data_IF_600179800320
#
_entry.id   IF_600179800320
#
_cell.length_a   1.000
_cell.length_b   1.000
_cell.length_c   1.000
_cell.angle_alpha   90.00
_cell.angle_beta   90.00
_cell.angle_gamma   90.00
#
_symmetry.space_group_name_H-M   'P 1'
#
loop_
_entity.id
_entity.type
_entity.pdbx_description
1 polymer ?
#
# COMPACT_ATOMS: atom_id res chain seq x y z
N UNK A 1 -6.15 32.84 -16.21
CA UNK A 1 -5.80 33.24 -14.45
C UNK A 1 -4.72 32.26 -14.03
N UNK A 2 -3.88 32.60 -13.77
CA UNK A 2 -2.18 32.47 -12.83
C UNK A 2 -3.03 31.67 -11.24
N UNK A 3 -2.89 30.74 -11.12
CA UNK A 3 -3.29 29.89 -10.60
C UNK A 3 -2.50 30.27 -8.82
N UNK A 4 -3.18 30.97 -7.69
CA UNK A 4 -2.46 31.48 -6.51
C UNK A 4 -1.64 30.14 -6.08
N UNK A 5 -0.43 30.64 -6.17
CA UNK A 5 0.77 29.31 -5.64
C UNK A 5 0.00 29.45 -3.78
N UNK A 6 -0.01 27.84 -3.19
CA UNK A 6 -0.60 27.83 -2.26
C UNK A 6 0.36 28.75 -1.66
N UNK A 7 0.33 29.41 -0.05
CA UNK A 7 1.36 29.92 0.75
C UNK A 7 2.08 28.58 1.59
N UNK A 8 3.19 28.44 0.43
CA UNK A 8 3.82 27.13 1.43
C UNK A 8 4.70 27.49 2.60
N UNK A 9 4.98 27.41 4.01
CA UNK A 9 5.81 27.75 5.02
C UNK A 9 6.47 26.99 5.42
N UNK A 10 7.96 27.04 5.92
CA UNK A 10 8.32 25.44 6.77
C UNK A 10 8.40 25.69 7.67
N UNK A 11 8.15 24.34 8.28
CA UNK A 11 8.07 24.58 9.84
C UNK A 11 9.58 24.58 10.49
N UNK A 12 9.55 25.82 10.78
CA UNK A 12 10.97 25.33 11.53
C UNK A 12 11.24 24.84 12.84
N UNK A 13 10.11 24.87 13.61
CA UNK A 13 10.17 23.99 14.90
C UNK A 13 10.56 22.32 14.28
N UNK A 14 10.39 21.74 12.94
CA UNK A 14 10.72 20.69 12.86
C UNK A 14 11.40 20.69 11.35
N UNK A 15 12.64 20.89 11.55
CA UNK A 15 14.27 20.72 10.79
C UNK A 15 14.56 19.54 11.29
N UNK A 16 14.96 19.15 10.12
CA UNK A 16 15.91 17.72 10.21
C UNK A 16 17.27 18.21 9.23
N UNK A 17 18.15 17.56 9.70
CA UNK A 17 19.55 17.50 9.22
C UNK A 17 19.60 15.96 7.92
N UNK A 18 19.82 15.79 7.17
CA UNK A 18 19.69 14.46 6.57
C UNK A 18 20.98 14.13 6.08
N UNK A 19 21.68 12.85 6.18
CA UNK A 19 22.78 12.15 5.90
C UNK A 19 22.41 11.16 5.51
N UNK A 20 23.59 10.92 4.30
CA UNK A 20 23.18 9.77 3.58
C UNK A 20 24.50 8.74 3.56
N UNK A 21 24.80 7.61 3.81
CA UNK A 21 25.46 6.47 3.90
C UNK A 21 25.36 4.98 3.26
N UNK A 22 26.14 4.70 2.54
CA UNK A 22 26.28 3.74 1.39
C UNK A 22 27.36 2.73 1.51
N UNK A 23 26.47 1.44 1.33
CA UNK A 23 28.42 0.74 1.05
C UNK A 23 28.33 0.79 -0.70
N UNK A 24 27.39 0.83 -1.13
CA UNK A 24 27.05 0.71 -2.91
C UNK A 24 27.07 -0.63 -2.82
N UNK A 25 26.48 -1.96 -2.25
CA UNK A 25 26.30 -2.93 -2.00
C UNK A 25 24.76 -3.99 -1.60
N UNK A 26 25.01 -4.05 -0.26
CA UNK A 26 23.76 -4.14 0.16
C UNK A 26 22.78 -2.62 0.38
N UNK A 27 22.87 -1.54 0.68
CA UNK A 27 22.06 -0.69 0.70
C UNK A 27 22.52 0.96 1.05
N UNK A 28 21.18 1.51 1.60
CA UNK A 28 21.66 2.80 2.09
C UNK A 28 21.21 2.80 3.43
N UNK A 29 21.53 3.64 4.40
CA UNK A 29 21.46 4.02 5.30
C UNK A 29 20.90 5.93 6.01
N UNK A 30 20.09 6.56 6.22
CA UNK A 30 19.97 7.55 5.86
C UNK A 30 19.99 7.45 7.47
N UNK A 31 20.52 8.84 8.09
CA UNK A 31 20.60 9.41 9.16
C UNK A 31 19.65 11.18 9.09
N UNK A 32 18.43 11.27 10.22
CA UNK A 32 17.92 12.33 10.18
C UNK A 32 18.15 12.81 11.67
N UNK A 33 19.07 13.58 11.59
CA UNK A 33 19.20 14.44 13.01
C UNK A 33 18.70 15.75 12.86
N UNK A 34 17.57 15.79 14.13
CA UNK A 34 16.83 16.70 14.24
C UNK A 34 17.75 18.46 14.74
N UNK A 35 17.23 19.32 13.93
CA UNK A 35 17.90 20.77 14.05
C UNK A 35 17.28 21.76 14.41
N UNK A 36 17.44 22.37 15.64
CA UNK A 36 17.01 23.58 15.23
C UNK A 36 16.70 25.12 14.45
N UNK A 37 16.15 26.24 14.21
CA UNK A 37 15.85 26.86 12.94
C UNK A 37 17.30 27.60 12.89
N UNK A 38 18.22 27.86 13.96
CA UNK A 38 19.87 27.62 13.58
C UNK A 38 20.27 26.88 12.78
N UNK A 39 19.85 25.57 12.88
CA UNK A 39 20.49 24.72 11.86
C UNK A 39 21.62 23.58 13.53
N UNK A 40 21.79 24.12 14.31
CA UNK A 40 22.16 23.57 15.97
C UNK A 40 21.49 22.48 15.91
N UNK A 41 22.12 20.98 16.45
CA UNK A 41 21.60 19.87 16.96
C UNK A 41 20.55 20.24 17.61
N UNK A 42 19.50 19.09 17.97
CA UNK A 42 18.72 19.42 18.90
C UNK A 42 18.27 17.99 19.95
N UNK A 43 19.14 18.25 21.21
CA UNK A 43 19.25 16.72 21.68
C UNK A 43 17.76 16.66 22.76
N UNK A 44 16.49 17.44 22.51
CA UNK A 44 15.50 17.31 22.76
C UNK A 44 14.74 15.86 22.04
N UNK A 45 15.12 15.55 20.57
CA UNK A 45 14.39 14.72 19.72
C UNK A 45 15.53 13.70 19.26
N UNK A 46 15.31 12.60 19.39
CA UNK A 46 16.27 11.73 19.27
C UNK A 46 16.28 11.68 17.61
N UNK A 47 17.46 11.41 17.32
CA UNK A 47 17.82 10.78 15.67
C UNK A 47 17.56 9.46 15.26
N UNK A 48 17.20 9.44 13.59
CA UNK A 48 16.10 8.87 12.91
C UNK A 48 17.27 7.96 12.49
N UNK A 49 17.21 6.87 12.27
CA UNK A 49 18.01 5.90 10.71
C UNK A 49 17.02 5.45 10.22
N UNK A 50 16.75 5.53 8.90
CA UNK A 50 16.21 4.89 7.82
C UNK A 50 17.28 3.60 6.86
N UNK A 51 16.97 2.97 6.81
CA UNK A 51 17.44 1.65 5.76
C UNK A 51 16.84 2.24 4.55
N UNK A 52 16.76 2.17 3.30
CA UNK A 52 16.68 1.78 2.08
C UNK A 52 17.41 0.76 1.41
N UNK A 53 16.35 -0.19 0.81
CA UNK A 53 17.16 -1.15 0.31
C UNK A 53 15.64 -1.09 -1.59
N UNK A 54 16.52 -2.46 -2.33
CA UNK A 54 15.57 -2.71 -3.22
C UNK A 54 15.54 -4.11 -3.29
N UNK A 55 14.25 -4.76 -3.11
CA UNK A 55 13.71 -6.02 -3.60
C UNK A 55 13.75 -6.27 -4.69
N UNK A 56 15.09 -7.07 -5.29
CA UNK A 56 14.05 -7.39 -6.79
C UNK A 56 13.18 -8.92 -7.15
N UNK A 57 11.97 -8.28 -7.20
CA UNK A 57 10.72 -9.22 -7.65
C UNK A 57 10.52 -9.74 -9.57
N UNK A 58 9.75 -10.81 -9.35
CA UNK A 58 9.43 -10.94 -11.09
C UNK A 58 8.70 -10.16 -11.58
N UNK A 59 8.23 -9.23 -10.70
CA UNK A 59 6.98 -8.01 -11.60
C UNK A 59 8.25 -6.62 -11.60
N UNK A 60 9.86 -6.42 -10.85
CA UNK A 60 10.30 -6.00 -10.89
C UNK A 60 10.86 -5.34 -9.87
N UNK A 61 11.86 -3.98 -9.28
CA UNK A 61 11.68 -3.77 -8.41
C UNK A 61 11.48 -3.13 -7.16
N UNK A 62 11.24 -3.39 -6.39
CA UNK A 62 10.46 -3.03 -5.47
C UNK A 62 11.37 -2.19 -4.31
N UNK A 63 11.16 -1.05 -4.16
CA UNK A 63 12.07 0.05 -3.07
C UNK A 63 11.31 -0.46 -2.02
N UNK A 64 12.48 -0.50 -0.49
CA UNK A 64 11.74 -0.95 0.63
C UNK A 64 12.82 0.11 1.54
N UNK A 65 11.47 0.39 2.50
CA UNK A 65 12.11 1.71 3.24
C UNK A 65 11.70 0.83 4.54
N UNK A 66 12.65 1.36 5.35
CA UNK A 66 12.79 0.47 6.73
C UNK A 66 13.13 1.59 7.87
N UNK A 67 12.82 1.61 9.23
CA UNK A 67 13.20 2.48 10.66
C UNK A 67 14.17 0.87 11.01
N UNK A 68 15.42 1.54 11.45
CA UNK A 68 16.09 0.84 12.02
C UNK A 68 16.67 1.21 13.31
N UNK A 69 16.60 0.55 14.84
CA UNK A 69 16.14 1.15 15.58
C UNK A 69 17.93 1.10 16.60
N UNK A 70 18.05 1.96 16.19
CA UNK A 70 19.63 2.67 16.30
C UNK A 70 19.62 4.10 16.83
N UNK A 71 21.17 4.23 18.25
CA UNK A 71 21.46 5.56 18.37
C UNK A 71 22.75 6.08 17.99
N UNK A 72 23.33 5.12 17.33
CA UNK A 72 24.68 5.71 16.04
C UNK A 72 24.63 5.03 14.73
N UNK A 73 25.67 5.45 13.90
CA UNK A 73 25.60 4.86 12.93
C UNK A 73 26.32 3.48 13.16
N UNK A 74 26.67 2.88 13.70
CA UNK A 74 27.82 1.45 13.82
C UNK A 74 26.80 1.03 14.55
N UNK A 75 25.87 0.92 15.27
CA UNK A 75 24.62 0.33 15.45
C UNK A 75 23.25 0.34 14.48
N UNK A 76 23.35 1.32 13.74
CA UNK A 76 22.36 1.06 12.67
C UNK A 76 22.86 0.45 11.76
N UNK A 77 24.51 0.32 11.74
CA UNK A 77 24.67 -0.47 10.30
C UNK A 77 24.92 -2.04 10.64
N UNK A 78 25.16 -2.25 12.32
CA UNK A 78 25.00 -3.66 12.83
C UNK A 78 23.67 -4.44 12.20
N UNK A 79 22.48 -3.73 13.18
CA UNK A 79 21.22 -3.66 13.34
C UNK A 79 20.17 -3.55 11.74
N UNK A 80 21.30 -3.27 10.13
CA UNK A 80 20.42 -3.34 9.27
C UNK A 80 19.86 -4.66 8.69
N UNK A 81 20.87 -5.76 8.43
CA UNK A 81 20.31 -6.91 8.48
C UNK A 81 19.15 -7.37 9.12
N UNK A 82 18.96 -7.56 10.07
CA UNK A 82 17.68 -7.65 10.89
C UNK A 82 16.46 -6.80 10.64
N UNK A 83 17.36 -5.59 10.95
CA UNK A 83 15.70 -4.44 10.29
C UNK A 83 14.99 -5.10 8.63
N UNK A 84 15.92 -4.86 7.62
CA UNK A 84 16.00 -4.83 6.67
C UNK A 84 14.84 -6.38 6.52
N UNK A 85 15.03 -7.32 7.14
CA UNK A 85 14.15 -9.00 7.20
C UNK A 85 12.94 -8.69 7.69
N UNK A 86 12.74 -7.87 8.43
CA UNK A 86 11.54 -7.26 9.34
C UNK A 86 10.38 -6.61 8.13
N UNK A 87 11.34 -5.60 7.81
CA UNK A 87 10.73 -5.05 6.68
C UNK A 87 10.18 -5.59 5.46
N UNK A 88 10.90 -6.48 4.92
CA UNK A 88 10.56 -7.38 3.93
C UNK A 88 9.36 -8.38 4.34
N UNK A 89 9.33 -8.73 5.78
CA UNK A 89 8.19 -9.44 5.80
C UNK A 89 6.90 -8.66 5.85
N UNK A 90 7.35 -7.82 6.51
CA UNK A 90 5.99 -6.59 6.45
C UNK A 90 5.34 -6.34 5.68
N UNK A 91 6.04 -6.14 4.31
CA UNK A 91 6.34 -5.68 2.64
C UNK A 91 5.06 -6.83 1.93
N UNK A 92 6.14 -7.97 1.95
CA UNK A 92 5.41 -8.95 1.45
C UNK A 92 3.86 -9.43 2.27
N UNK A 93 3.69 -9.58 3.60
CA UNK A 93 2.40 -9.41 4.32
C UNK A 93 1.29 -8.45 3.52
N UNK A 94 1.99 -7.12 3.62
CA UNK A 94 0.97 -6.33 2.59
C UNK A 94 0.44 -6.71 1.29
N UNK A 95 1.64 -6.89 0.52
CA UNK A 95 1.61 -7.56 -0.82
C UNK A 95 0.51 -8.61 -0.79
N UNK A 96 0.33 -9.72 -0.15
CA UNK A 96 -0.41 -10.61 0.00
C UNK A 96 -1.79 -10.51 0.04
N UNK A 97 -2.03 -9.70 1.29
CA UNK A 97 -3.53 -8.56 1.51
C UNK A 97 -3.99 -7.96 0.32
N UNK A 98 -2.99 -7.16 -0.19
CA UNK A 98 -3.77 -6.33 -1.57
C UNK A 98 -4.41 -7.44 -2.85
N UNK A 99 -3.22 -8.65 -3.25
CA UNK A 99 -3.63 -9.43 -3.60
C UNK A 99 -5.18 -10.47 -3.26
N UNK A 100 -5.28 -10.36 -1.87
CA UNK A 100 -6.75 -11.04 -1.76
C UNK A 100 -7.62 -10.06 -1.56
N UNK A 101 -7.41 -8.43 -1.50
CA UNK A 101 -8.52 -7.73 -1.46
C UNK A 101 -8.81 -7.34 -3.21
N UNK A 102 -8.19 -7.64 -3.76
CA UNK A 102 -8.72 -7.91 -5.44
C UNK A 102 -9.17 -8.73 -5.72
N UNK A 103 -8.47 -9.93 -5.41
CA UNK A 103 -9.10 -11.14 -5.59
C UNK A 103 -10.72 -11.10 -5.67
N UNK A 104 -10.76 -11.21 -3.91
CA UNK A 104 -12.31 -10.99 -3.47
C UNK A 104 -13.74 -9.58 -4.08
N UNK A 105 -12.51 -9.11 -5.07
CA UNK A 105 -13.65 -7.71 -5.37
C UNK A 105 -14.81 -7.85 -6.70
N UNK A 106 -14.40 -9.71 -6.96
CA UNK A 106 -14.76 -10.33 -8.25
C UNK A 106 -15.52 -11.23 -8.01
N UNK A 107 -16.38 -11.05 -7.22
CA UNK A 107 -18.25 -11.88 -7.09
C UNK A 107 -19.04 -11.18 -6.81
N UNK A 108 -19.78 -10.46 -7.99
CA UNK A 108 -20.93 -9.70 -7.50
C UNK A 108 -21.85 -11.19 -8.59
N UNK A 109 -22.78 -11.97 -7.51
CA UNK A 109 -23.93 -12.97 -8.40
C UNK A 109 -24.69 -12.28 -8.81
N UNK A 110 -24.38 -11.65 -10.44
CA UNK A 110 -25.66 -11.63 -11.30
C UNK A 110 -25.89 -12.55 -11.66
N UNK A 111 -26.97 -13.47 -11.28
CA UNK A 111 -27.66 -14.48 -11.74
C UNK A 111 -29.10 -14.74 -10.70
N UNK A 112 -30.08 -14.07 -11.68
CA UNK A 112 -30.83 -13.82 -12.52
C UNK A 112 -31.94 -13.19 -12.93
N UNK A 113 -32.52 -12.21 -12.22
CA UNK A 113 -33.80 -11.81 -12.64
C UNK A 113 -34.00 -11.89 -14.49
N UNK A 114 -34.60 -12.64 -15.16
CA UNK A 114 -35.26 -12.70 -16.05
C UNK A 114 -35.30 -14.34 -16.28
N UNK A 115 -36.35 -14.82 -16.20
CA UNK A 115 -37.46 -15.89 -17.16
C UNK A 115 -38.96 -15.81 -17.13
N UNK A 116 -39.35 -14.60 -17.32
CA UNK A 116 -41.02 -14.29 -17.62
C UNK A 116 -41.13 -14.24 -19.34
N UNK A 117 -40.31 -15.15 -20.29
CA UNK A 117 -40.37 -14.71 -21.12
C UNK A 117 -40.42 -15.73 -22.88
N UNK A 118 -40.54 -17.00 -22.34
CA UNK A 118 -40.89 -17.66 -23.16
C UNK A 118 -42.01 -19.27 -22.85
N UNK A 119 -43.09 -19.26 -22.99
CA UNK A 119 -43.47 -20.60 -23.58
C UNK A 119 -45.08 -20.64 -23.13
N UNK A 120 -45.88 -20.02 -24.14
CA UNK A 120 -46.95 -20.77 -24.83
C UNK A 120 -47.71 -21.01 -23.57
N UNK A 121 -49.57 -20.71 -22.85
CA UNK A 121 -50.24 -20.96 -22.61
C UNK A 121 -51.20 -22.34 -23.30
N UNK A 122 -51.54 -23.09 -22.56
CA UNK A 122 -52.77 -24.01 -23.40
C UNK A 122 -54.00 -23.13 -23.14
N UNK A 123 -54.88 -22.76 -23.90
CA UNK A 123 -56.36 -22.95 -24.28
C UNK A 123 -56.46 -23.84 -25.64
N UNK A 124 -57.35 -24.69 -25.72
CA UNK A 124 -58.92 -24.57 -26.15
C UNK A 124 -59.49 -24.73 -25.81
N UNK A 125 -60.58 -24.19 -25.39
CA UNK A 125 -62.36 -23.94 -25.71
C UNK A 125 -62.71 -23.98 -26.71
N UNK A 126 -63.54 -25.14 -27.25
CA UNK A 126 -64.58 -25.13 -28.09
C UNK A 126 -65.53 -26.28 -28.18
N UNK A 127 -66.96 -26.02 -28.08
CA UNK A 127 -68.35 -26.96 -27.79
C UNK A 127 -68.39 -27.66 -28.90
N UNK A 128 -69.76 -28.55 -29.10
CA UNK A 128 -70.36 -29.43 -30.12
C UNK A 128 -70.68 -30.57 -29.43
N UNK A 129 -72.21 -30.57 -29.17
CA UNK A 129 -72.98 -31.29 -29.20
C UNK A 129 -72.85 -32.73 -29.37
N UNK A 130 -73.52 -33.78 -28.98
CA UNK A 130 -74.88 -34.65 -29.38
C UNK A 130 -74.67 -35.90 -28.37
N UNK A 131 -76.25 -35.66 -27.89
CA UNK A 131 -77.38 -36.65 -27.81
C UNK A 131 -77.23 -37.80 -26.80
N UNK A 132 -78.12 -38.73 -25.61
CA UNK A 132 -79.18 -38.87 -25.63
C UNK A 132 -79.77 -39.25 -24.26
N UNK A 133 -80.97 -38.70 -23.44
CA UNK A 133 -81.71 -39.67 -22.81
C UNK A 133 -82.43 -38.77 -22.42
#
# INVERSE_FOLDING_TARGET
MMGKMPDVKMDAANLWREETFSDRAAGTIRRLTPVKADGSPDPTRKTVFIGEAALLTPAGSLPLTFEIPANDLAVAVAAYGEALQKGFAEAMKELQEMRRRAASQIVIPKTGATSDLLGAGPLPNKPGKLHLS
#
